data_IF_286549982005
#
_entry.id   IF_286549982005
#
_cell.length_a   1.000
_cell.length_b   1.000
_cell.length_c   1.000
_cell.angle_alpha   90.00
_cell.angle_beta   90.00
_cell.angle_gamma   90.00
#
_symmetry.space_group_name_H-M   'P 1'
#
loop_
_entity.id
_entity.type
_entity.pdbx_description
1 polymer ?
#
# COMPACT_ATOMS: atom_id res chain seq x y z
N UNK A 1 9.33 1.70 20.11
CA UNK A 1 10.52 1.04 19.97
C UNK A 1 10.82 0.30 18.76
N UNK A 2 10.56 0.27 17.69
CA UNK A 2 10.42 -1.33 16.78
C UNK A 2 11.25 -2.08 17.01
N UNK A 3 11.54 -3.31 16.72
CA UNK A 3 12.93 -4.16 17.24
C UNK A 3 13.35 -4.46 16.01
N UNK A 4 14.96 -4.43 16.04
CA UNK A 4 15.90 -4.32 15.00
C UNK A 4 15.81 -5.49 14.45
N UNK A 5 15.38 -6.32 14.54
CA UNK A 5 14.48 -8.41 14.04
C UNK A 5 14.07 -7.94 12.41
N UNK A 6 13.43 -7.05 12.29
CA UNK A 6 12.83 -7.12 11.19
C UNK A 6 13.52 -6.73 9.48
N UNK A 7 15.28 -6.89 9.71
CA UNK A 7 16.37 -6.28 8.80
C UNK A 7 17.15 -7.06 8.62
N UNK A 8 16.83 -8.37 8.87
CA UNK A 8 17.46 -9.88 8.32
C UNK A 8 16.68 -10.40 7.15
N UNK A 9 17.72 -10.77 6.52
CA UNK A 9 17.50 -12.29 5.72
C UNK A 9 18.27 -13.08 5.41
N UNK A 10 17.80 -14.23 4.86
CA UNK A 10 18.70 -15.56 4.66
C UNK A 10 18.17 -15.58 3.34
N UNK A 11 19.42 -15.84 2.39
CA UNK A 11 19.22 -15.90 0.93
C UNK A 11 20.20 -17.01 0.84
N UNK A 12 19.50 -18.57 0.54
CA UNK A 12 20.91 -19.70 0.49
C UNK A 12 19.52 -20.84 -0.28
N UNK A 13 20.14 -22.32 -1.00
CA UNK A 13 19.50 -23.03 -1.42
C UNK A 13 19.44 -23.58 -0.08
N UNK A 14 18.13 -24.42 -0.28
CA UNK A 14 17.68 -25.34 1.07
C UNK A 14 18.26 -26.48 0.68
N UNK A 15 18.44 -27.15 1.59
CA UNK A 15 19.59 -28.55 2.06
C UNK A 15 18.84 -29.74 1.42
N UNK A 16 17.60 -29.41 1.21
CA UNK A 16 16.22 -30.42 1.42
C UNK A 16 15.78 -30.87 0.15
N UNK A 17 15.34 -29.60 -0.38
CA UNK A 17 14.42 -29.46 -1.73
C UNK A 17 15.71 -28.89 -3.14
N UNK A 18 16.73 -28.53 -2.46
CA UNK A 18 17.77 -27.79 -3.58
C UNK A 18 17.55 -26.42 -4.24
N UNK A 19 15.90 -25.85 -3.59
CA UNK A 19 15.52 -24.61 -4.31
C UNK A 19 16.05 -23.52 -3.45
N UNK A 20 16.48 -23.01 -4.17
CA UNK A 20 17.18 -20.98 -4.02
C UNK A 20 15.79 -20.44 -3.01
N UNK A 21 15.96 -20.44 -2.02
CA UNK A 21 15.12 -19.80 -1.08
C UNK A 21 15.05 -18.09 -0.08
N UNK A 22 14.61 -17.30 -0.58
CA UNK A 22 14.67 -16.25 0.93
C UNK A 22 13.55 -16.18 1.80
N UNK A 23 14.32 -16.01 2.90
CA UNK A 23 13.97 -16.04 4.76
C UNK A 23 13.93 -14.63 5.29
N UNK A 24 12.78 -14.24 6.51
CA UNK A 24 12.64 -12.88 6.94
C UNK A 24 12.47 -12.22 6.15
N UNK A 25 12.65 -11.13 6.56
CA UNK A 25 12.59 -9.26 6.27
C UNK A 25 10.70 -9.20 6.52
N UNK A 26 10.84 -7.74 6.14
CA UNK A 26 9.54 -7.38 6.01
C UNK A 26 8.49 -6.90 4.98
N UNK A 27 7.51 -5.86 4.94
CA UNK A 27 7.14 -5.72 3.67
C UNK A 27 7.76 -5.11 2.41
N UNK A 28 8.48 -4.21 3.16
CA UNK A 28 9.36 -3.81 2.19
C UNK A 28 10.66 -4.64 1.56
N UNK A 29 11.71 -6.02 2.39
CA UNK A 29 12.02 -6.42 1.97
C UNK A 29 11.35 -7.41 0.71
N UNK A 30 10.22 -8.08 1.20
CA UNK A 30 9.24 -9.06 0.26
C UNK A 30 8.91 -8.18 -0.95
N UNK A 31 8.60 -6.88 -1.14
CA UNK A 31 8.80 -6.22 -2.42
C UNK A 31 9.68 -6.14 -3.47
N UNK A 32 10.79 -6.07 -2.32
CA UNK A 32 12.08 -5.60 -3.50
C UNK A 32 12.64 -7.46 -3.89
N UNK A 33 12.24 -8.68 -3.16
CA UNK A 33 12.71 -9.94 -3.48
C UNK A 33 11.48 -10.04 -4.92
N UNK A 34 10.63 -9.96 -4.87
CA UNK A 34 9.55 -10.07 -5.93
C UNK A 34 10.03 -8.77 -7.01
N UNK A 35 10.55 -7.69 -6.94
CA UNK A 35 10.85 -7.48 -8.15
C UNK A 35 12.07 -7.25 -8.48
N UNK A 36 12.80 -8.64 -7.81
CA UNK A 36 13.86 -8.96 -8.72
C UNK A 36 13.70 -10.42 -9.07
N UNK A 37 12.53 -10.51 -9.12
CA UNK A 37 12.07 -12.04 -9.41
C UNK A 37 11.75 -13.00 -8.77
N UNK A 38 11.96 -12.95 -7.69
CA UNK A 38 11.41 -14.25 -6.67
C UNK A 38 10.07 -14.54 -6.85
N UNK A 39 9.32 -15.37 -6.35
CA UNK A 39 8.15 -16.04 -6.56
C UNK A 39 7.63 -16.14 -4.38
N UNK A 40 6.73 -15.11 -4.23
CA UNK A 40 6.19 -15.36 -2.52
C UNK A 40 5.62 -16.74 -2.57
N UNK A 41 5.97 -17.45 -1.47
CA UNK A 41 4.83 -18.40 -0.91
C UNK A 41 4.52 -18.00 0.40
N UNK A 42 3.26 -17.47 0.48
CA UNK A 42 2.51 -17.37 1.73
C UNK A 42 1.78 -18.67 2.18
N UNK A 43 1.90 -19.06 3.60
CA UNK A 43 1.48 -19.84 4.23
C UNK A 43 0.86 -19.69 5.88
N UNK A 44 0.12 -19.99 6.44
CA UNK A 44 -0.44 -20.05 7.97
C UNK A 44 0.61 -19.32 8.43
N UNK A 45 1.92 -20.18 8.92
CA UNK A 45 2.94 -19.89 9.48
C UNK A 45 4.15 -19.71 9.21
N UNK A 46 4.29 -19.69 7.94
CA UNK A 46 5.69 -19.43 7.38
C UNK A 46 5.26 -18.52 5.91
N UNK A 47 6.32 -17.42 5.74
CA UNK A 47 6.53 -16.34 4.89
C UNK A 47 7.80 -16.83 4.23
N UNK A 48 7.78 -16.71 2.41
CA UNK A 48 9.22 -16.94 2.16
C UNK A 48 9.11 -16.60 1.04
N UNK A 49 10.44 -16.47 0.25
CA UNK A 49 10.71 -16.54 -1.70
C UNK A 49 11.30 -17.62 -1.73
N UNK A 50 10.85 -17.83 -3.11
CA UNK A 50 11.84 -19.12 -3.60
C UNK A 50 11.96 -18.76 -5.26
N UNK A 51 13.12 -18.93 -5.61
CA UNK A 51 13.28 -18.76 -7.33
C UNK A 51 12.49 -19.26 -8.26
N UNK A 52 12.08 -18.92 -9.33
CA UNK A 52 10.94 -19.56 -10.13
C UNK A 52 11.54 -21.22 -10.94
N UNK A 53 10.76 -21.98 -10.27
CA UNK A 53 11.36 -23.54 -10.78
C UNK A 53 11.95 -23.94 -12.24
N UNK A 54 11.91 -23.01 -13.59
CA UNK A 54 12.13 -22.69 -14.11
C UNK A 54 13.61 -22.59 -14.62
N UNK A 55 14.50 -22.07 -13.90
CA UNK A 55 15.99 -20.97 -14.08
C UNK A 55 16.62 -22.28 -13.58
N UNK A 56 17.97 -22.38 -14.36
CA UNK A 56 18.89 -22.56 -14.38
C UNK A 56 19.88 -22.28 -13.28
N UNK A 57 20.89 -22.82 -12.86
CA UNK A 57 21.64 -22.49 -11.91
C UNK A 57 22.87 -21.06 -11.43
N UNK A 58 22.65 -20.74 -12.78
CA UNK A 58 23.27 -19.27 -13.38
C UNK A 58 22.60 -18.66 -13.24
N UNK A 59 21.07 -18.79 -13.52
CA UNK A 59 19.93 -17.88 -13.48
C UNK A 59 19.73 -17.43 -12.13
N UNK A 60 19.34 -18.54 -11.35
CA UNK A 60 18.89 -18.52 -9.84
C UNK A 60 20.25 -17.82 -8.82
N UNK A 61 21.45 -18.09 -9.69
CA UNK A 61 22.69 -17.32 -9.21
C UNK A 61 22.84 -15.77 -9.08
N UNK A 62 22.46 -15.33 -10.46
CA UNK A 62 22.62 -14.13 -10.94
C UNK A 62 21.44 -13.62 -9.98
N UNK A 63 20.25 -14.22 -10.09
CA UNK A 63 18.98 -13.76 -9.14
C UNK A 63 19.14 -13.61 -7.50
N UNK A 64 19.69 -13.91 -7.21
CA UNK A 64 20.25 -14.08 -5.86
C UNK A 64 21.44 -13.01 -5.59
N UNK A 65 22.11 -13.12 -6.41
CA UNK A 65 23.04 -11.82 -5.99
C UNK A 65 22.87 -10.18 -6.29
N UNK A 66 21.64 -10.51 -7.54
CA UNK A 66 20.94 -8.86 -7.72
C UNK A 66 20.14 -8.72 -6.32
N UNK A 67 19.47 -9.88 -6.24
CA UNK A 67 18.33 -9.78 -4.69
C UNK A 67 19.32 -9.14 -3.60
N UNK A 68 20.55 -9.60 -3.32
CA UNK A 68 20.98 -8.89 -2.59
C UNK A 68 22.03 -7.66 -2.31
N UNK A 69 22.31 -7.56 -3.15
CA UNK A 69 22.82 -5.69 -3.83
C UNK A 69 21.37 -5.05 -3.32
N UNK A 70 20.28 -5.27 -3.88
CA UNK A 70 19.28 -4.31 -4.18
C UNK A 70 19.00 -4.53 -2.27
N UNK A 71 18.60 -5.19 -1.86
CA UNK A 71 18.47 -5.86 -0.04
C UNK A 71 19.38 -4.48 0.91
N UNK A 72 21.02 -4.69 0.51
CA UNK A 72 22.11 -4.46 0.92
C UNK A 72 21.85 -2.68 0.73
N UNK A 73 21.51 -2.68 -0.74
CA UNK A 73 21.25 -0.81 -0.50
C UNK A 73 20.51 -0.34 -0.31
N UNK A 74 19.13 -0.66 1.07
CA UNK A 74 18.62 -0.39 1.15
C UNK A 74 18.49 -0.64 2.92
N UNK A 75 19.85 -1.25 3.26
CA UNK A 75 20.78 -1.43 4.75
C UNK A 75 20.02 -2.10 5.54
N UNK A 76 19.23 -3.64 4.67
CA UNK A 76 18.81 -5.17 5.16
C UNK A 76 20.42 -5.68 5.61
N UNK A 77 20.26 -6.34 6.31
CA UNK A 77 21.64 -7.68 6.68
C UNK A 77 20.79 -8.45 6.00
N UNK A 78 22.10 -8.84 5.44
CA UNK A 78 21.77 -10.38 4.31
C UNK A 78 22.66 -11.52 4.04
N UNK A 79 22.21 -12.55 5.62
CA UNK A 79 23.46 -13.55 5.31
C UNK A 79 22.92 -14.59 4.14
N UNK A 80 24.24 -15.14 3.44
CA UNK A 80 23.81 -15.62 2.07
C UNK A 80 24.86 -16.39 1.68
N UNK A 81 24.62 -17.64 0.32
CA UNK A 81 25.66 -17.96 0.12
C UNK A 81 26.74 -17.32 -0.41
N UNK A 82 27.94 -18.12 -0.47
CA UNK A 82 29.67 -17.13 -0.70
C UNK A 82 29.24 -16.55 -2.05
N UNK A 83 29.16 -17.63 -3.16
CA UNK A 83 28.45 -17.13 -4.34
C UNK A 83 27.82 -15.99 -4.89
N UNK A 84 26.89 -15.78 -3.55
CA UNK A 84 25.48 -14.35 -4.15
C UNK A 84 26.23 -13.30 -3.72
N UNK A 85 27.54 -13.53 -2.44
CA UNK A 85 27.87 -12.34 -2.07
C UNK A 85 28.30 -11.26 -2.75
N UNK A 86 28.24 -10.09 -2.68
CA UNK A 86 28.24 -8.86 -3.38
C UNK A 86 28.22 -7.84 -2.99
N UNK A 87 28.82 -6.75 -3.14
CA UNK A 87 29.12 -5.41 -2.84
C UNK A 87 28.09 -4.14 -3.51
N UNK A 88 27.69 -5.21 -4.55
CA UNK A 88 26.91 -3.81 -5.41
C UNK A 88 25.77 -3.28 -4.55
N UNK A 89 25.96 -1.93 -5.12
CA UNK A 89 24.63 -0.77 -4.11
C UNK A 89 23.68 0.03 -5.65
N UNK A 90 22.92 -0.97 -5.68
CA UNK A 90 22.18 -0.13 -7.19
C UNK A 90 20.80 0.80 -6.50
N UNK A 91 20.61 1.99 -7.39
CA UNK A 91 19.73 2.94 -6.49
C UNK A 91 18.58 2.53 -6.84
N UNK A 92 18.27 2.60 -5.18
CA UNK A 92 16.80 2.54 -5.67
C UNK A 92 15.62 3.74 -6.19
N UNK A 93 14.87 3.09 -7.05
CA UNK A 93 13.89 4.27 -7.53
C UNK A 93 12.60 4.26 -6.50
N UNK A 94 11.92 5.63 -6.31
CA UNK A 94 10.53 5.12 -5.65
C UNK A 94 9.68 4.12 -6.85
N UNK A 95 8.52 3.27 -5.70
CA UNK A 95 7.74 2.55 -5.98
C UNK A 95 6.85 3.37 -6.96
N UNK A 96 5.79 2.93 -7.60
CA UNK A 96 4.66 3.79 -8.28
C UNK A 96 3.54 3.77 -6.89
N UNK A 97 3.65 2.52 -6.20
CA UNK A 97 2.62 2.68 -5.01
C UNK A 97 2.98 3.73 -3.52
N UNK A 98 4.20 4.40 -4.06
CA UNK A 98 4.74 5.71 -2.77
C UNK A 98 3.76 6.68 -3.28
N UNK A 99 3.96 6.54 -4.65
CA UNK A 99 2.44 7.78 -5.18
C UNK A 99 1.44 7.91 -4.87
N UNK A 100 0.61 6.43 -4.76
CA UNK A 100 -1.02 6.49 -4.09
C UNK A 100 -1.10 6.55 -3.15
N UNK A 101 0.34 6.16 -1.95
CA UNK A 101 -0.03 6.21 -0.42
C UNK A 101 0.34 7.55 0.09
N UNK A 102 0.80 8.53 -1.05
CA UNK A 102 1.31 10.13 -0.82
C UNK A 102 -0.32 10.80 -1.01
N UNK A 103 -0.87 10.14 -1.75
CA UNK A 103 -2.97 10.61 -1.33
C UNK A 103 -3.35 10.48 -0.25
N UNK A 104 -3.28 9.45 0.42
CA UNK A 104 -3.65 8.93 1.93
C UNK A 104 -2.60 10.58 2.98
N UNK A 105 -1.86 10.92 2.64
CA UNK A 105 -0.84 11.99 3.23
C UNK A 105 -1.99 12.92 3.03
N UNK A 106 -2.44 13.36 1.88
CA UNK A 106 -2.69 14.33 1.05
C UNK A 106 -4.06 14.76 1.86
N UNK A 107 -5.13 13.78 2.02
CA UNK A 107 -6.31 13.42 2.72
C UNK A 107 -5.96 13.80 3.79
N UNK A 108 -4.86 13.12 4.80
CA UNK A 108 -4.65 13.54 6.15
C UNK A 108 -4.38 15.13 6.31
N UNK A 109 -3.74 15.60 5.39
CA UNK A 109 -3.53 17.21 5.79
C UNK A 109 -5.04 18.05 4.74
N UNK A 110 -5.82 17.70 4.07
CA UNK A 110 -6.82 18.19 3.78
C UNK A 110 -7.46 18.88 5.04
N UNK A 111 -7.35 20.21 4.51
CA UNK A 111 -8.49 21.16 5.77
C UNK A 111 -9.99 21.47 5.15
N UNK A 112 -10.00 21.37 4.02
CA UNK A 112 -11.96 21.48 3.29
C UNK A 112 -12.20 20.07 2.79
N UNK A 113 -13.25 20.48 2.58
CA UNK A 113 -14.02 19.30 1.23
C UNK A 113 -13.31 19.73 0.04
N UNK A 114 -13.22 20.58 -0.16
CA UNK A 114 -12.71 20.88 -2.02
C UNK A 114 -11.60 20.14 -2.34
N UNK A 115 -10.57 20.11 -0.77
CA UNK A 115 -9.20 20.14 -1.27
C UNK A 115 -9.03 18.29 -0.91
N UNK A 116 -10.18 17.57 -0.33
CA UNK A 116 -10.17 16.37 -0.57
C UNK A 116 -11.17 16.13 -1.38
N UNK A 117 -12.07 16.33 -2.09
CA UNK A 117 -12.42 16.00 -3.57
C UNK A 117 -11.57 16.01 -4.44
N UNK A 118 -10.77 17.40 -4.47
CA UNK A 118 -9.30 17.20 -5.49
C UNK A 118 -8.62 16.00 -5.36
N UNK A 119 -8.30 15.32 -3.79
CA UNK A 119 -7.04 14.35 -3.77
C UNK A 119 -8.06 12.90 -4.28
N UNK A 120 -9.22 12.94 -4.58
CA UNK A 120 -10.40 11.88 -4.92
C UNK A 120 -10.19 11.67 -6.43
N UNK A 121 -10.09 12.64 -7.13
CA UNK A 121 -10.33 12.93 -8.14
C UNK A 121 -8.78 12.23 -8.71
N UNK A 122 -8.04 12.17 -7.70
CA UNK A 122 -6.88 11.01 -8.31
C UNK A 122 -7.07 9.56 -8.85
N UNK A 123 -7.57 9.48 -7.99
CA UNK A 123 -8.18 8.18 -7.85
C UNK A 123 -9.53 7.73 -8.68
N UNK A 124 -10.38 8.47 -9.13
CA UNK A 124 -11.60 8.63 -9.56
C UNK A 124 -12.11 8.71 -10.78
N UNK A 125 -10.72 10.07 -11.26
CA UNK A 125 -11.19 10.69 -12.42
C UNK A 125 -11.67 9.40 -13.67
N UNK A 126 -12.31 10.15 -14.89
CA UNK A 126 -13.40 8.92 -15.48
C UNK A 126 -11.60 8.13 -16.63
N UNK A 127 -10.94 8.68 -16.74
CA UNK A 127 -10.24 8.42 -17.95
C UNK A 127 -8.57 8.36 -17.33
N UNK A 128 -7.95 9.11 -16.28
CA UNK A 128 -6.82 9.64 -16.61
C UNK A 128 -6.32 9.05 -14.64
N UNK A 129 -7.48 8.65 -14.02
CA UNK A 129 -7.81 8.27 -12.48
C UNK A 129 -7.09 7.09 -12.23
N UNK A 130 -6.48 6.90 -11.21
CA UNK A 130 -5.72 5.57 -10.69
C UNK A 130 -6.56 4.30 -10.57
N UNK A 131 -7.88 4.32 -10.65
CA UNK A 131 -8.71 3.39 -10.53
C UNK A 131 -9.18 3.04 -12.22
N UNK A 132 -9.02 3.63 -13.27
CA UNK A 132 -9.17 3.63 -14.17
C UNK A 132 -7.99 3.17 -14.96
N UNK A 133 -6.93 3.41 -14.77
CA UNK A 133 -5.72 2.89 -15.10
C UNK A 133 -5.67 1.30 -14.61
N UNK A 134 -6.11 1.15 -12.99
CA UNK A 134 -5.83 0.28 -12.76
C UNK A 134 -6.83 -0.92 -13.43
N UNK A 135 -8.35 -1.11 -13.84
CA UNK A 135 -8.87 -1.46 -14.82
C UNK A 135 -8.37 -1.98 -16.51
N UNK A 136 -7.39 -0.70 -16.73
CA UNK A 136 -6.66 -1.14 -17.81
C UNK A 136 -5.71 -2.49 -17.61
N UNK A 137 -5.29 -2.22 -16.91
CA UNK A 137 -4.08 -2.77 -16.43
C UNK A 137 -4.65 -4.52 -16.71
N UNK A 138 -5.85 -4.58 -15.54
CA UNK A 138 -6.73 -6.05 -15.64
C UNK A 138 -6.70 -6.35 -16.73
N UNK A 139 -7.58 -5.63 -17.82
CA UNK A 139 -7.68 -6.00 -18.61
C UNK A 139 -6.29 -6.11 -19.76
N UNK A 140 -5.57 -5.51 -19.93
CA UNK A 140 -4.22 -5.71 -20.72
C UNK A 140 -3.65 -7.43 -20.27
N UNK A 141 -3.53 -7.24 -19.13
CA UNK A 141 -3.12 -8.98 -18.28
C UNK A 141 -3.91 -9.62 -19.11
N UNK A 142 -5.15 -9.49 -18.87
CA UNK A 142 -6.35 -10.89 -19.43
C UNK A 142 -5.55 -11.06 -21.03
N UNK A 143 -5.98 -10.21 -21.98
CA UNK A 143 -5.18 -10.54 -22.97
C UNK A 143 -4.17 -11.10 -22.92
N UNK A 144 -3.04 -10.46 -22.33
CA UNK A 144 -2.06 -11.33 -22.39
C UNK A 144 -2.12 -12.86 -21.75
N UNK A 145 -2.59 -13.13 -21.16
CA UNK A 145 -3.41 -14.69 -20.74
C UNK A 145 -4.47 -15.50 -21.76
N UNK A 146 -4.93 -14.75 -22.71
CA UNK A 146 -5.46 -15.46 -23.83
C UNK A 146 -5.07 -15.82 -24.36
N UNK A 147 -3.27 -15.49 -24.77
CA UNK A 147 -2.40 -15.36 -25.66
C UNK A 147 -1.46 -16.63 -24.87
N UNK A 148 -1.29 -17.02 -23.88
CA UNK A 148 -0.70 -17.92 -22.78
C UNK A 148 -0.83 -19.77 -23.43
N UNK A 149 -2.02 -19.65 -24.23
CA UNK A 149 -2.59 -21.35 -24.13
C UNK A 149 -2.59 -22.18 -23.41
N UNK A 150 -2.04 -22.31 -22.37
CA UNK A 150 -2.43 -22.72 -21.06
C UNK A 150 -4.00 -23.12 -21.02
N UNK A 151 -4.20 -24.40 -20.72
CA UNK A 151 -6.07 -25.39 -20.74
C UNK A 151 -6.77 -24.30 -19.40
N UNK A 152 -5.85 -23.53 -18.47
CA UNK A 152 -6.43 -22.90 -17.20
C UNK A 152 -6.47 -21.15 -17.82
N UNK A 153 -5.99 -20.70 -18.86
CA UNK A 153 -5.45 -19.29 -19.18
C UNK A 153 -6.78 -18.71 -19.24
N UNK A 154 -8.10 -19.06 -20.30
CA UNK A 154 -9.02 -18.46 -20.47
C UNK A 154 -10.02 -18.50 -19.33
N UNK A 155 -9.97 -19.36 -18.01
CA UNK A 155 -10.71 -18.66 -16.64
C UNK A 155 -10.00 -17.49 -16.31
N UNK A 156 -8.45 -17.17 -15.75
CA UNK A 156 -7.79 -16.39 -15.70
C UNK A 156 -8.40 -15.89 -16.19
N UNK A 157 -8.05 -14.95 -17.74
CA UNK A 157 -8.61 -13.89 -18.68
C UNK A 157 -10.25 -13.55 -17.88
N UNK A 158 -11.12 -15.07 -18.01
CA UNK A 158 -12.12 -14.14 -17.41
C UNK A 158 -12.35 -13.56 -16.18
N UNK A 159 -11.57 -14.54 -15.10
CA UNK A 159 -11.83 -13.67 -13.47
C UNK A 159 -11.05 -12.11 -13.90
N UNK A 160 -9.82 -12.17 -14.19
CA UNK A 160 -9.09 -10.72 -14.53
C UNK A 160 -10.24 -9.66 -14.92
N UNK A 161 -11.04 -10.08 -16.25
CA UNK A 161 -12.61 -9.50 -16.50
C UNK A 161 -13.24 -8.62 -15.80
N UNK A 162 -13.61 -9.65 -14.91
CA UNK A 162 -14.75 -9.99 -13.87
C UNK A 162 -14.48 -8.93 -12.43
N UNK A 163 -12.75 -8.99 -12.47
CA UNK A 163 -12.36 -8.12 -11.41
C UNK A 163 -12.58 -6.71 -11.64
N UNK A 164 -11.95 -6.19 -12.94
CA UNK A 164 -12.03 -4.96 -13.70
C UNK A 164 -13.62 -4.41 -13.64
N UNK A 165 -14.71 -5.80 -13.73
CA UNK A 165 -15.99 -4.99 -14.58
C UNK A 165 -16.93 -5.13 -13.17
N UNK A 166 -16.77 -5.58 -12.10
CA UNK A 166 -17.95 -5.65 -11.36
C UNK A 166 -16.65 -4.64 -9.92
N UNK A 167 -15.30 -5.34 -9.54
CA UNK A 167 -15.07 -5.20 -7.90
C UNK A 167 -14.62 -3.89 -7.99
N UNK A 168 -14.19 -3.10 -9.45
CA UNK A 168 -13.06 -1.90 -9.40
C UNK A 168 -13.58 -1.03 -10.51
N UNK A 169 -15.16 -1.27 -10.41
CA UNK A 169 -16.55 -1.04 -11.12
C UNK A 169 -16.96 -0.29 -9.61
N UNK A 170 -17.86 -1.18 -8.83
CA UNK A 170 -17.81 -0.80 -7.30
C UNK A 170 -17.30 0.26 -6.75
N UNK A 171 -15.77 -0.11 -6.10
CA UNK A 171 -15.18 1.04 -5.88
C UNK A 171 -15.19 2.22 -6.70
N UNK A 172 -15.05 2.54 -7.83
CA UNK A 172 -14.94 3.44 -8.12
C UNK A 172 -16.08 4.28 -8.07
N UNK A 173 -17.42 3.77 -8.40
CA UNK A 173 -18.76 4.38 -8.35
C UNK A 173 -18.94 4.77 -6.87
N UNK A 174 -18.35 4.17 -5.70
CA UNK A 174 -18.94 4.41 -4.28
C UNK A 174 -17.75 5.90 -4.46
N UNK A 175 -16.72 5.67 -4.43
CA UNK A 175 -15.56 6.62 -3.95
C UNK A 175 -15.90 7.91 -5.42
N UNK A 176 -16.46 8.28 -6.10
CA UNK A 176 -16.87 9.01 -7.37
C UNK A 176 -18.04 9.69 -6.51
N UNK A 177 -19.08 8.70 -6.44
CA UNK A 177 -20.20 9.04 -5.43
C UNK A 177 -19.30 9.98 -4.08
N UNK A 178 -18.99 9.73 -2.96
CA UNK A 178 -18.37 10.38 -2.31
C UNK A 178 -17.36 11.55 -2.42
N UNK A 179 -16.78 11.67 -3.90
CA UNK A 179 -15.61 12.72 -4.37
C UNK A 179 -17.12 13.79 -4.72
N UNK A 180 -18.37 13.49 -5.09
CA UNK A 180 -19.07 14.59 -5.62
C UNK A 180 -19.65 14.84 -4.76
N UNK A 181 -19.81 14.24 -3.56
CA UNK A 181 -20.53 14.70 -1.95
C UNK A 181 -19.63 15.69 -1.74
N UNK A 182 -18.64 15.47 -1.15
CA UNK A 182 -17.41 16.55 -0.54
C UNK A 182 -17.22 17.75 -1.90
N UNK A 183 -17.08 17.40 -2.90
CA UNK A 183 -16.87 18.71 -4.10
C UNK A 183 -18.55 19.56 -3.49
N UNK A 184 -19.50 19.23 -3.54
CA UNK A 184 -20.69 19.51 -3.49
C UNK A 184 -21.00 20.60 -1.98
N UNK A 185 -20.67 19.89 -1.27
CA UNK A 185 -20.70 20.53 0.48
C UNK A 185 -20.03 21.43 0.63
N UNK A 186 -18.32 21.82 0.09
CA UNK A 186 -17.89 23.28 0.22
C UNK A 186 -17.84 23.84 1.62
N UNK A 187 -17.13 22.72 2.74
CA UNK A 187 -17.10 23.03 3.97
C UNK A 187 -15.47 23.27 4.02
N UNK A 188 -15.20 23.76 5.57
CA UNK A 188 -13.91 23.29 6.29
C UNK A 188 -14.19 22.24 7.00
N UNK A 189 -13.29 21.42 6.88
CA UNK A 189 -13.05 20.83 8.11
C UNK A 189 -12.85 20.63 9.32
N UNK A 190 -13.72 20.33 10.07
CA UNK A 190 -14.31 20.83 11.61
C UNK A 190 -13.13 20.38 12.47
N UNK A 191 -12.26 19.45 12.40
CA UNK A 191 -10.85 19.25 13.34
C UNK A 191 -9.91 19.81 12.26
N UNK A 192 -9.91 20.32 11.60
CA UNK A 192 -8.87 21.07 10.88
C UNK A 192 -8.61 22.27 10.37
N UNK A 193 -7.09 23.06 10.27
CA UNK A 193 -7.19 24.80 9.96
C UNK A 193 -6.03 24.59 9.55
N UNK A 194 -5.81 25.55 8.66
CA UNK A 194 -4.37 26.44 8.24
C UNK A 194 -3.81 26.84 9.25
N UNK A 195 -2.74 26.58 9.81
CA UNK A 195 -2.36 27.89 10.58
C UNK A 195 -1.59 29.30 9.35
N UNK A 196 -2.63 29.91 10.10
CA UNK A 196 -2.61 31.40 9.57
C UNK A 196 -1.55 32.00 10.18
N UNK A 197 -0.78 31.58 11.22
CA UNK A 197 0.54 32.65 11.94
C UNK A 197 1.61 32.97 10.52
N UNK A 198 1.48 33.97 10.05
CA UNK A 198 2.41 34.78 9.18
C UNK A 198 3.58 34.48 10.14
N UNK A 199 4.51 33.78 10.70
CA UNK A 199 5.63 33.99 11.34
C UNK A 199 6.54 35.16 10.41
N UNK A 200 6.42 36.74 11.74
CA UNK A 200 7.13 37.56 11.13
C UNK A 200 9.02 37.16 11.13
N UNK A 201 9.83 37.86 9.87
CA UNK A 201 10.58 37.78 9.47
C UNK A 201 12.18 37.94 10.60
N UNK A 202 11.45 38.17 11.84
CA UNK A 202 12.37 38.28 13.01
C UNK A 202 12.14 37.12 14.05
N UNK A 203 11.96 36.11 13.30
CA UNK A 203 12.15 34.99 14.76
C UNK A 203 13.10 33.97 14.20
N UNK A 204 14.45 33.54 14.98
CA UNK A 204 15.33 32.45 14.52
C UNK A 204 14.03 31.00 15.48
N UNK A 205 14.26 29.83 14.84
CA UNK A 205 13.87 28.53 14.92
C UNK A 205 12.81 28.32 15.30
N UNK A 206 12.02 27.58 14.09
CA UNK A 206 11.66 26.36 14.53
C UNK A 206 11.12 25.49 15.00
N UNK A 207 9.77 25.59 15.48
CA UNK A 207 8.65 24.42 15.51
C UNK A 207 7.47 24.37 14.63
N UNK A 208 7.59 23.23 13.62
CA UNK A 208 6.32 23.28 12.97
C UNK A 208 5.41 22.07 13.02
N UNK A 209 4.90 22.51 14.71
CA UNK A 209 3.92 22.11 15.19
C UNK A 209 2.92 22.98 16.34
N UNK A 210 2.00 23.86 15.93
CA UNK A 210 1.29 24.55 16.24
C UNK A 210 0.20 23.54 17.12
N UNK A 211 0.37 23.16 18.47
CA UNK A 211 -0.24 22.72 19.37
C UNK A 211 -1.55 23.50 19.61
N UNK A 212 -2.56 23.30 18.41
CA UNK A 212 -3.95 23.83 18.88
C UNK A 212 -4.21 23.55 19.89
N UNK A 213 -5.07 23.87 20.53
CA UNK A 213 -5.59 23.69 22.12
C UNK A 213 -6.58 22.58 21.61
N UNK A 214 -7.26 21.72 22.60
CA UNK A 214 -7.93 20.79 22.23
C UNK A 214 -9.18 21.29 22.27
N UNK A 215 -10.26 21.19 21.03
CA UNK A 215 -11.70 21.28 21.32
C UNK A 215 -12.33 21.54 22.45
N UNK A 216 -13.21 22.56 23.00
CA UNK A 216 -14.28 22.09 24.28
C UNK A 216 -14.57 20.79 24.36
N UNK A 217 -14.38 19.88 25.53
CA UNK A 217 -15.81 18.86 25.15
C UNK A 217 -16.97 18.89 25.17
N UNK A 218 -17.62 18.65 24.19
CA UNK A 218 -19.08 18.69 24.25
C UNK A 218 -19.94 17.65 25.55
N UNK A 219 -20.19 18.31 26.47
CA UNK A 219 -20.84 17.85 27.36
C UNK A 219 -21.91 16.78 26.73
N UNK A 220 -21.89 15.59 27.44
CA UNK A 220 -22.80 14.58 27.01
C UNK A 220 -24.30 14.94 27.17
N UNK A 221 -25.19 14.95 26.17
CA UNK A 221 -26.36 15.46 26.17
C UNK A 221 -27.69 14.86 27.23
N UNK A 222 -28.27 15.13 28.14
CA UNK A 222 -28.40 14.08 29.28
C UNK A 222 -29.96 13.20 29.04
N UNK A 223 -29.34 12.24 29.22
CA UNK A 223 -30.41 11.18 29.02
C UNK A 223 -31.83 10.66 28.91
N UNK A 224 -32.56 10.91 27.60
CA UNK A 224 -34.19 10.89 27.51
C UNK A 224 -34.90 10.19 28.90
N UNK A 225 -35.81 11.13 29.77
CA UNK A 225 -36.14 10.28 31.00
C UNK A 225 -36.91 8.90 30.92
N UNK A 226 -36.84 7.56 32.24
CA UNK A 226 -36.90 6.91 31.71
C UNK A 226 -38.80 6.46 31.82
N UNK A 227 -39.20 5.56 30.89
CA UNK A 227 -40.57 5.36 30.44
C UNK A 227 -40.97 4.49 31.71
N UNK A 228 -41.28 5.39 32.82
CA UNK A 228 -42.09 4.40 34.11
C UNK A 228 -43.14 3.85 33.65
N UNK A 229 -42.83 2.21 34.20
CA UNK A 229 -43.98 1.30 34.25
C UNK A 229 -45.16 1.96 34.78
N UNK A 230 -46.42 1.92 33.99
CA UNK A 230 -47.82 1.81 34.47
C UNK A 230 -48.00 0.72 34.93
N UNK A 231 -48.04 0.12 36.71
CA UNK A 231 -48.47 -0.62 36.63
C UNK A 231 -50.12 -0.28 37.30
N UNK A 232 -50.84 -1.06 37.10
CA UNK A 232 -52.67 -1.92 37.00
C UNK A 232 -52.75 -1.09 38.50
N UNK A 233 -54.26 -0.58 38.64
CA UNK A 233 -54.87 -1.02 39.56
C UNK A 233 -56.60 0.01 39.51
N UNK A 234 -57.88 -0.37 39.28
CA UNK A 234 -58.19 -1.41 39.91
C UNK A 234 -59.31 -2.31 39.02
#
# INVERSE_FOLDING_TARGET
MPRSTDRFLDIRRDPHSGELLARGGDAEAHSILQRTGFVGVFRLHESYHRAPASLTEDEESRLATEAVGRLRAVGYHVDCEERFDTESRPAAYPALGVSVSHLAERLREATDTAEAADVLTELTAPHDGILAGFSEALGALAEFFDGLGDASDPYTAGRLRYLADEYVRIIHSDLAHTRERLADRHAPHPGRRACAEQVSDHEPERSAVCACPPPPRALPAPAPPPVGAARLRR
#
